data_IF_903909584291
#
_entry.id   IF_903909584291
#
_cell.length_a   1.000
_cell.length_b   1.000
_cell.length_c   1.000
_cell.angle_alpha   90.00
_cell.angle_beta   90.00
_cell.angle_gamma   90.00
#
_symmetry.space_group_name_H-M   'P 1'
#
loop_
_entity.id
_entity.type
_entity.pdbx_description
1 polymer ?
#
# COMPACT_ATOMS: atom_id res chain seq x y z
N UNK A 1 9.91 -15.48 -2.63
CA UNK A 1 10.68 -13.91 -3.16
C UNK A 1 11.76 -14.07 -2.02
N UNK A 2 12.90 -12.88 -2.51
CA UNK A 2 13.76 -13.02 -1.50
C UNK A 2 14.26 -11.66 -1.30
N UNK A 3 15.01 -10.81 -0.95
CA UNK A 3 14.94 -9.23 -0.44
C UNK A 3 14.91 -8.75 -1.49
N UNK A 4 15.39 -9.00 -2.74
CA UNK A 4 15.28 -8.20 -3.92
C UNK A 4 13.96 -7.79 -4.45
N UNK A 5 13.16 -8.79 -4.50
CA UNK A 5 11.72 -8.99 -4.62
C UNK A 5 10.79 -8.23 -3.80
N UNK A 6 11.28 -8.29 -2.48
CA UNK A 6 10.38 -7.40 -1.32
C UNK A 6 11.09 -6.17 -1.50
N UNK A 7 11.97 -5.79 -1.26
CA UNK A 7 11.96 -4.41 -2.41
C UNK A 7 11.15 -3.64 -3.06
N UNK A 8 11.92 -4.40 -4.03
CA UNK A 8 10.94 -4.25 -5.55
C UNK A 8 9.31 -3.80 -5.19
N UNK A 9 8.79 -4.69 -4.42
CA UNK A 9 7.22 -4.76 -4.31
C UNK A 9 7.08 -3.52 -2.96
N UNK A 10 7.89 -3.06 -2.57
CA UNK A 10 7.78 -1.70 -1.33
C UNK A 10 8.26 -0.56 -1.94
N UNK A 11 9.03 -0.58 -2.95
CA UNK A 11 8.95 0.22 -3.78
C UNK A 11 8.27 0.24 -4.81
N UNK A 12 7.19 -0.34 -5.73
CA UNK A 12 6.00 -0.10 -6.62
C UNK A 12 5.13 0.49 -4.91
N UNK A 13 4.87 -0.15 -4.53
CA UNK A 13 3.67 -0.13 -3.79
C UNK A 13 3.57 1.32 -2.92
N UNK A 14 5.14 2.04 -2.62
CA UNK A 14 5.13 3.33 -2.17
C UNK A 14 5.06 4.47 -3.44
N UNK A 15 5.49 3.85 -4.51
CA UNK A 15 5.14 5.10 -6.38
C UNK A 15 3.41 4.53 -6.31
N UNK A 16 2.86 3.67 -6.32
CA UNK A 16 1.42 3.39 -6.69
C UNK A 16 0.61 4.08 -5.53
N UNK A 17 0.91 4.35 -4.00
CA UNK A 17 0.41 5.38 -2.97
C UNK A 17 0.39 6.62 -3.22
N UNK A 18 1.76 7.24 -3.69
CA UNK A 18 2.02 8.68 -3.80
C UNK A 18 1.15 8.72 -5.43
N UNK A 19 0.87 8.28 -6.24
CA UNK A 19 0.29 8.39 -7.10
C UNK A 19 -1.19 8.53 -7.41
N UNK A 20 -1.91 7.58 -6.14
CA UNK A 20 -3.27 7.95 -5.60
C UNK A 20 -3.87 8.92 -4.91
N UNK A 21 -2.80 9.33 -3.55
CA UNK A 21 -2.62 10.21 -3.13
C UNK A 21 -2.93 11.62 -3.66
N UNK A 22 -1.70 11.94 -5.17
CA UNK A 22 -1.92 12.95 -5.83
C UNK A 22 -3.26 13.36 -6.43
N UNK A 23 -3.61 11.84 -7.26
CA UNK A 23 -5.10 12.11 -7.98
C UNK A 23 -6.35 12.15 -6.84
N UNK A 24 -6.75 11.92 -5.54
CA UNK A 24 -6.91 12.05 -4.58
C UNK A 24 -7.05 13.90 -4.40
N UNK A 25 -5.88 14.32 -4.51
CA UNK A 25 -5.88 15.87 -4.01
C UNK A 25 -6.41 16.86 -4.96
N UNK A 26 -6.79 16.16 -5.91
CA UNK A 26 -7.69 17.20 -6.73
C UNK A 26 -9.23 17.37 -6.80
N UNK A 27 -9.88 16.38 -5.71
CA UNK A 27 -10.93 15.77 -5.31
C UNK A 27 -11.57 17.20 -4.63
N UNK A 28 -12.80 18.12 -4.99
CA UNK A 28 -13.19 19.10 -3.59
C UNK A 28 -13.28 17.96 -2.43
N UNK A 29 -13.50 18.82 -1.28
CA UNK A 29 -13.84 18.06 0.40
C UNK A 29 -15.18 17.18 0.25
N UNK A 30 -16.04 18.24 -0.89
CA UNK A 30 -17.57 17.36 -0.72
C UNK A 30 -16.91 15.95 -1.65
N UNK A 31 -16.38 16.05 -2.53
CA UNK A 31 -15.93 14.65 -3.76
C UNK A 31 -15.21 13.89 -2.77
N UNK A 32 -14.09 13.95 -1.85
CA UNK A 32 -13.10 13.28 -1.21
C UNK A 32 -14.43 12.55 -0.03
N UNK A 33 -15.46 13.09 0.66
CA UNK A 33 -15.69 12.42 1.88
C UNK A 33 -17.17 11.83 1.39
N UNK A 34 -17.81 11.77 0.22
CA UNK A 34 -18.88 11.54 -0.59
C UNK A 34 -19.45 9.79 -0.75
N UNK A 35 -20.17 9.62 0.23
CA UNK A 35 -20.39 8.13 0.28
C UNK A 35 -20.84 7.66 -1.10
N UNK A 36 -19.51 6.35 -1.66
CA UNK A 36 -20.55 6.19 -3.02
C UNK A 36 -20.48 4.70 -2.65
N UNK A 37 -21.36 4.32 -1.18
CA UNK A 37 -21.63 2.54 -0.83
C UNK A 37 -20.77 1.82 -1.35
N UNK A 38 -19.52 1.74 -0.94
CA UNK A 38 -18.32 1.42 -0.97
C UNK A 38 -17.76 0.66 0.09
N UNK A 39 -17.17 -0.57 0.53
CA UNK A 39 -16.56 -1.06 1.68
C UNK A 39 -16.54 -0.14 3.00
N UNK A 40 -15.91 0.88 2.53
CA UNK A 40 -15.29 2.34 3.19
C UNK A 40 -16.35 3.46 3.02
N UNK A 41 -17.27 3.11 2.23
CA UNK A 41 -18.07 4.48 2.17
C UNK A 41 -17.09 5.06 1.22
N UNK A 42 -16.30 5.67 1.62
CA UNK A 42 -15.88 6.67 0.26
C UNK A 42 -14.25 6.85 0.22
N UNK A 43 -13.95 7.80 -0.84
CA UNK A 43 -12.32 8.08 -1.00
C UNK A 43 -11.57 8.39 0.44
N UNK A 44 -12.13 9.11 0.79
CA UNK A 44 -11.32 9.42 2.55
C UNK A 44 -11.67 8.22 3.09
N UNK A 45 -12.92 7.52 3.85
CA UNK A 45 -12.46 6.02 4.36
C UNK A 45 -11.66 4.95 4.04
N UNK A 46 -11.74 4.94 2.39
CA UNK A 46 -10.91 3.86 1.75
C UNK A 46 -9.36 4.12 2.18
N UNK A 47 -8.62 5.30 1.95
CA UNK A 47 -7.58 5.67 2.22
C UNK A 47 -7.08 5.27 3.60
N UNK A 48 -7.73 6.20 4.47
CA UNK A 48 -7.60 5.74 5.38
C UNK A 48 -7.59 4.63 6.27
N UNK A 49 -8.19 3.48 5.32
CA UNK A 49 -7.97 1.84 5.73
C UNK A 49 -6.53 1.00 5.06
N UNK A 50 -6.61 2.19 3.96
CA UNK A 50 -5.16 1.13 3.36
C UNK A 50 -4.02 2.16 4.59
N UNK A 51 -4.06 3.04 4.72
CA UNK A 51 -2.95 3.59 5.36
C UNK A 51 -2.99 3.02 7.07
N UNK A 52 -4.09 2.51 7.36
CA UNK A 52 -4.20 1.87 8.61
C UNK A 52 -3.97 0.49 8.28
N UNK A 53 -4.02 -0.23 7.56
CA UNK A 53 -3.35 -1.66 7.11
C UNK A 53 -1.83 -1.37 6.71
N UNK A 54 -1.23 -0.23 5.85
CA UNK A 54 0.29 -0.05 6.15
C UNK A 54 0.54 -0.36 7.79
N UNK A 55 0.19 0.56 8.23
CA UNK A 55 0.32 0.68 10.05
C UNK A 55 0.31 -0.40 10.24
N UNK A 56 -0.67 -1.19 10.77
CA UNK A 56 -1.01 -2.48 11.20
C UNK A 56 -0.03 -3.67 11.03
N UNK A 57 0.66 -3.51 9.84
CA UNK A 57 0.88 -5.00 9.20
C UNK A 57 2.28 -4.60 9.60
N UNK A 58 3.03 -2.87 9.75
CA UNK A 58 4.31 -2.61 10.06
C UNK A 58 4.41 -3.21 11.86
N UNK A 59 3.51 -2.88 11.99
CA UNK A 59 3.36 -2.74 13.82
C UNK A 59 4.06 -4.88 14.19
N UNK A 60 2.93 -5.32 13.08
CA UNK A 60 3.03 -6.94 13.54
C UNK A 60 4.35 -7.38 12.96
N UNK A 61 4.55 -6.98 12.18
CA UNK A 61 6.26 -7.57 11.92
C UNK A 61 7.34 -6.94 12.73
N UNK A 62 7.03 -6.26 13.63
CA UNK A 62 7.77 -5.45 14.77
C UNK A 62 7.56 -6.12 16.06
N UNK A 63 6.48 -7.47 15.98
CA UNK A 63 5.81 -7.90 17.18
C UNK A 63 5.10 -7.42 17.56
N UNK A 64 4.37 -6.03 17.55
CA UNK A 64 3.68 -5.37 17.91
C UNK A 64 1.99 -5.80 17.76
N UNK A 65 0.96 -5.99 18.47
CA UNK A 65 -0.09 -6.14 17.74
C UNK A 65 -1.51 -4.88 18.30
N UNK A 66 -1.52 -3.96 17.50
CA UNK A 66 -2.51 -3.53 17.95
C UNK A 66 -3.82 -3.28 17.76
N UNK A 67 -4.61 -3.41 18.88
CA UNK A 67 -5.92 -4.07 18.99
C UNK A 67 -7.04 -3.01 18.15
N UNK A 68 -6.83 -2.09 17.41
CA UNK A 68 -7.60 -1.59 16.80
C UNK A 68 -6.96 -0.96 15.85
N UNK A 69 -7.83 -0.56 14.35
CA UNK A 69 -7.50 0.04 13.29
C UNK A 69 -7.45 1.54 13.28
N UNK A 70 -6.93 2.95 12.25
CA UNK A 70 -7.06 3.83 12.70
C UNK A 70 -8.88 3.88 12.10
N UNK A 71 -9.32 5.23 13.05
CA UNK A 71 -10.34 5.78 12.30
C UNK A 71 -10.66 6.99 11.51
N UNK A 72 -11.55 7.10 10.33
CA UNK A 72 -11.12 8.22 9.40
C UNK A 72 -11.73 9.45 10.15
N UNK A 73 -12.30 9.34 11.27
CA UNK A 73 -12.40 10.32 12.40
C UNK A 73 -11.05 11.12 12.88
N UNK A 74 -9.84 10.29 12.87
CA UNK A 74 -8.58 10.57 13.60
C UNK A 74 -7.81 11.71 12.38
N UNK A 75 -8.27 11.65 11.57
CA UNK A 75 -7.78 12.25 9.60
C UNK A 75 -8.56 13.07 8.97
N UNK A 76 -8.87 14.09 9.48
CA UNK A 76 -10.21 14.61 8.98
C UNK A 76 -9.91 15.64 7.55
N UNK A 77 -9.03 15.66 7.53
CA UNK A 77 -8.58 16.09 6.13
C UNK A 77 -7.49 15.22 5.16
N UNK A 78 -7.39 15.32 3.98
CA UNK A 78 -6.63 14.73 3.08
C UNK A 78 -4.62 14.87 3.59
N UNK A 79 -4.89 16.23 3.82
CA UNK A 79 -3.53 17.02 4.35
C UNK A 79 -2.46 15.71 5.75
N UNK A 80 -3.97 15.71 6.73
CA UNK A 80 -4.10 14.96 7.81
C UNK A 80 -3.83 13.57 7.26
N UNK A 81 -4.00 12.36 6.09
CA UNK A 81 -3.82 11.20 5.82
C UNK A 81 -2.74 11.54 5.56
N UNK A 82 -1.87 12.33 4.66
CA UNK A 82 -0.74 12.19 4.02
C UNK A 82 0.30 12.48 4.78
N UNK A 83 -0.02 12.96 5.75
CA UNK A 83 1.23 13.42 7.02
C UNK A 83 1.44 12.26 7.28
N UNK A 84 0.34 11.58 8.10
CA UNK A 84 0.48 10.16 8.76
C UNK A 84 1.08 9.36 7.68
N UNK A 85 1.03 9.53 6.77
CA UNK A 85 0.95 8.11 5.75
C UNK A 85 2.42 8.23 5.62
N UNK A 86 2.75 9.88 4.91
CA UNK A 86 4.78 9.66 5.28
C UNK A 86 5.66 9.23 6.68
N UNK A 87 4.97 9.25 7.49
CA UNK A 87 5.66 8.81 8.45
C UNK A 87 5.70 7.45 8.64
N UNK A 88 4.62 6.79 8.53
CA UNK A 88 4.48 5.61 8.44
C UNK A 88 5.50 4.67 7.10
N UNK A 89 5.06 5.32 6.00
CA UNK A 89 5.79 4.93 4.82
C UNK A 89 7.44 5.28 5.55
N UNK A 90 8.01 5.93 5.84
CA UNK A 90 9.64 6.20 6.22
C UNK A 90 9.93 5.19 6.95
N UNK A 91 9.10 5.08 8.11
CA UNK A 91 9.71 3.77 9.47
C UNK A 91 9.48 2.57 8.63
N UNK A 92 8.00 2.10 7.21
CA UNK A 92 8.39 0.60 6.52
C UNK A 92 9.00 0.35 5.53
N UNK A 93 10.39 1.83 5.23
CA UNK A 93 10.45 1.86 3.86
C UNK A 93 11.96 0.98 5.08
N UNK A 94 11.84 2.17 6.17
CA UNK A 94 13.18 1.23 7.22
C UNK A 94 13.36 0.34 7.68
N UNK A 95 12.41 -0.16 7.78
CA UNK A 95 12.08 -2.11 8.23
C UNK A 95 12.06 -2.71 6.86
N UNK A 96 11.90 -2.36 5.80
CA UNK A 96 12.62 -3.13 4.45
C UNK A 96 13.70 -3.36 3.99
N UNK A 97 14.41 -1.86 4.09
CA UNK A 97 15.78 -1.95 3.62
C UNK A 97 16.47 -2.71 5.11
N UNK A 98 16.20 -3.39 6.26
CA UNK A 98 16.76 -3.82 7.30
C UNK A 98 16.06 -5.50 7.27
N UNK A 99 15.68 -5.99 6.21
CA UNK A 99 15.71 -7.35 5.75
C UNK A 99 16.54 -8.25 5.72
N UNK A 100 16.19 -9.15 6.06
CA UNK A 100 17.34 -10.27 5.31
C UNK A 100 16.70 -11.62 4.82
N UNK A 101 17.69 -12.50 4.20
CA UNK A 101 17.05 -13.85 3.58
C UNK A 101 16.55 -15.02 4.75
N UNK A 102 17.32 -14.19 5.72
CA UNK A 102 16.81 -15.31 7.46
C UNK A 102 15.70 -14.79 7.73
N UNK A 103 15.88 -13.36 7.48
CA UNK A 103 14.54 -12.74 8.51
C UNK A 103 13.09 -12.60 7.64
N UNK A 104 13.32 -13.35 5.94
CA UNK A 104 11.91 -13.15 5.61
C UNK A 104 11.38 -14.55 5.80
N UNK A 105 11.91 -15.47 5.80
CA UNK A 105 11.69 -17.02 6.20
C UNK A 105 11.16 -17.01 7.51
N UNK A 106 11.61 -15.67 8.83
CA UNK A 106 10.97 -16.05 10.29
C UNK A 106 9.62 -16.11 10.24
N UNK A 107 9.03 -17.04 11.18
CA UNK A 107 7.54 -17.38 11.14
C UNK A 107 7.53 -16.12 12.53
N UNK A 108 6.27 -15.15 12.21
CA UNK A 108 5.74 -13.88 13.05
C UNK A 108 4.37 -14.28 13.66
N UNK A 109 4.39 -14.34 14.95
CA UNK A 109 2.93 -14.74 15.52
C UNK A 109 2.47 -13.19 15.75
N UNK A 110 1.26 -12.80 15.57
CA UNK A 110 0.57 -11.54 15.82
C UNK A 110 -1.08 -11.90 16.56
N UNK A 111 -1.54 -10.93 17.30
CA UNK A 111 -2.94 -10.95 17.18
C UNK A 111 -3.68 -10.07 16.41
N UNK A 112 -4.95 -10.46 15.98
CA UNK A 112 -5.50 -10.26 14.89
C UNK A 112 -6.66 -8.65 15.91
N UNK A 113 -7.17 -7.71 15.38
CA UNK A 113 -8.05 -7.09 16.34
C UNK A 113 -9.56 -7.94 17.00
N UNK A 114 -9.52 -9.13 16.54
CA UNK A 114 -10.42 -10.05 17.35
C UNK A 114 -9.81 -10.86 18.38
N UNK A 115 -8.96 -10.51 18.63
CA UNK A 115 -7.82 -11.63 19.93
C UNK A 115 -7.95 -12.73 19.34
N UNK A 116 -7.83 -13.41 17.90
CA UNK A 116 -6.88 -14.08 17.72
C UNK A 116 -5.29 -14.40 17.15
N UNK A 117 -5.22 -15.38 17.35
CA UNK A 117 -3.34 -15.33 17.58
C UNK A 117 -3.23 -16.21 16.05
N UNK A 118 -2.56 -15.63 14.92
CA UNK A 118 -2.00 -16.07 13.94
C UNK A 118 -0.73 -15.97 13.89
N UNK A 119 -0.08 -17.37 12.86
CA UNK A 119 1.31 -16.70 12.73
C UNK A 119 1.39 -17.40 10.82
N UNK A 120 2.60 -16.55 10.81
CA UNK A 120 2.82 -16.38 9.52
C UNK A 120 4.72 -16.28 9.09
N UNK A 121 5.19 -16.84 7.94
CA UNK A 121 6.24 -16.19 7.70
C UNK A 121 6.33 -14.54 7.25
N UNK A 122 7.21 -14.02 7.70
CA UNK A 122 7.16 -12.69 7.03
C UNK A 122 7.38 -12.46 5.94
N UNK A 123 8.35 -12.72 4.79
CA UNK A 123 7.56 -12.40 4.03
C UNK A 123 5.99 -12.89 2.72
N UNK A 124 5.34 -13.43 3.52
CA UNK A 124 4.57 -13.64 3.33
C UNK A 124 2.94 -12.70 3.80
N UNK A 125 3.49 -12.25 5.09
CA UNK A 125 2.65 -10.69 5.68
C UNK A 125 3.51 -9.83 4.83
N UNK A 126 4.38 -9.90 4.55
CA UNK A 126 4.79 -8.67 3.25
C UNK A 126 3.97 -8.85 2.08
N UNK A 127 4.14 -9.36 1.59
CA UNK A 127 3.28 -9.99 0.57
C UNK A 127 1.79 -9.60 0.88
N UNK A 128 1.38 -10.25 1.46
CA UNK A 128 0.23 -9.98 1.88
C UNK A 128 -0.34 -8.80 1.63
N UNK A 129 0.87 -7.56 2.61
CA UNK A 129 0.14 -6.29 2.87
C UNK A 129 0.36 -5.39 1.47
N UNK A 130 0.41 -5.81 0.29
CA UNK A 130 1.28 -5.23 -1.17
C UNK A 130 0.11 -5.60 -1.74
N UNK A 131 -0.40 -6.49 -1.64
CA UNK A 131 -1.53 -7.20 -2.49
C UNK A 131 -3.00 -6.60 -1.78
N UNK A 132 -3.19 -6.62 -0.60
CA UNK A 132 -4.14 -5.70 0.22
C UNK A 132 -4.18 -4.18 -0.09
N UNK A 133 -3.09 -3.28 -0.09
CA UNK A 133 -2.89 -2.11 -1.27
C UNK A 133 -3.61 -2.18 -2.29
N UNK A 134 -2.48 -2.88 -3.13
CA UNK A 134 -3.57 -3.05 -4.55
C UNK A 134 -4.77 -3.57 -4.60
N UNK A 135 -5.64 -3.99 -3.86
CA UNK A 135 -7.07 -4.70 -4.32
C UNK A 135 -7.78 -2.82 -3.44
N UNK A 136 -7.32 -2.27 -2.81
CA UNK A 136 -7.70 -1.08 -2.19
C UNK A 136 -7.92 0.18 -3.18
N UNK A 137 -6.71 0.23 -3.29
CA UNK A 137 -5.94 1.22 -4.55
C UNK A 137 -7.27 1.22 -6.06
N UNK A 138 -7.58 -0.49 -6.42
CA UNK A 138 -8.68 -0.54 -7.31
C UNK A 138 -10.22 0.56 -7.05
N UNK A 139 -10.35 -0.15 -5.41
CA UNK A 139 -11.74 0.55 -5.26
C UNK A 139 -11.74 2.49 -5.13
N UNK A 140 -10.34 3.04 -4.87
CA UNK A 140 -10.29 4.01 -4.85
C UNK A 140 -10.10 4.59 -6.23
N UNK A 141 -9.44 4.17 -7.04
CA UNK A 141 -9.44 4.28 -9.02
C UNK A 141 -11.01 4.36 -9.47
N UNK A 142 -12.11 3.32 -8.93
CA UNK A 142 -13.17 3.42 -9.38
C UNK A 142 -13.94 4.65 -8.60
N UNK A 143 -13.83 4.89 -7.32
CA UNK A 143 -14.51 5.59 -6.63
C UNK A 143 -14.00 7.16 -7.33
N UNK A 144 -12.92 7.73 -8.26
CA UNK A 144 -12.36 8.19 -8.27
C UNK A 144 -13.08 8.46 -10.06
N UNK A 145 -13.48 7.51 -10.75
CA UNK A 145 -14.06 7.96 -11.84
C UNK A 145 -15.53 8.17 -11.92
N UNK A 146 -16.16 7.80 -10.76
CA UNK A 146 -17.48 7.93 -10.14
C UNK A 146 -17.59 9.72 -9.97
N UNK A 147 -16.21 9.80 -9.12
CA UNK A 147 -17.01 11.12 -9.29
C UNK A 147 -15.99 12.26 -10.09
N UNK A 148 -15.75 11.81 -11.74
CA UNK A 148 -15.68 12.45 -12.45
C UNK A 148 -13.84 12.85 -12.45
N UNK A 149 -13.03 12.30 -11.53
CA UNK A 149 -11.66 12.83 -11.71
C UNK A 149 -10.90 11.69 -12.49
N UNK A 150 -9.97 12.14 -12.45
CA UNK A 150 -8.71 11.09 -13.52
C UNK A 150 -8.36 10.45 -12.40
N UNK A 151 -8.10 9.22 -12.65
CA UNK A 151 -7.72 8.24 -11.75
C UNK A 151 -5.77 8.06 -12.09
N UNK A 152 -4.87 8.06 -11.39
CA UNK A 152 -3.87 7.15 -11.68
C UNK A 152 -3.42 5.73 -12.19
N UNK A 153 -3.31 5.96 -12.88
CA UNK A 153 -2.40 4.60 -13.75
C UNK A 153 -1.18 4.31 -12.24
N UNK A 154 -1.46 2.56 -12.10
CA UNK A 154 -1.13 2.29 -10.85
C UNK A 154 -0.46 1.02 -11.61
N UNK A 155 -0.70 -0.24 -12.76
CA UNK A 155 -0.15 -0.85 -12.66
C UNK A 155 1.54 -1.22 -12.17
N UNK A 156 1.83 -2.84 -12.56
CA UNK A 156 3.59 -2.64 -11.38
C UNK A 156 4.16 -2.58 -13.03
N UNK A 157 3.79 -3.01 -14.09
CA UNK A 157 4.15 -2.86 -15.50
C UNK A 157 4.60 -1.47 -15.84
N UNK A 158 3.54 -0.61 -15.35
CA UNK A 158 3.92 0.71 -15.51
C UNK A 158 4.72 1.01 -14.69
N UNK A 159 4.69 0.82 -13.42
CA UNK A 159 5.63 1.33 -12.62
C UNK A 159 7.63 0.92 -12.90
N UNK A 160 7.71 -0.44 -13.47
CA UNK A 160 9.03 -0.90 -13.78
C UNK A 160 9.56 -0.01 -15.28
N UNK A 161 8.33 0.62 -16.09
CA UNK A 161 8.68 1.04 -17.54
C UNK A 161 9.33 2.37 -17.16
N UNK A 162 9.01 3.28 -15.87
CA UNK A 162 8.89 4.75 -15.82
C UNK A 162 10.22 4.79 -14.49
N UNK A 163 11.11 3.24 -14.12
CA UNK A 163 11.93 3.50 -13.33
C UNK A 163 12.85 2.09 -13.59
N UNK A 164 14.17 3.30 -14.47
CA UNK A 164 15.58 2.67 -14.70
C UNK A 164 16.04 1.70 -14.21
N UNK A 165 16.12 1.88 -12.80
CA UNK A 165 16.76 0.75 -11.94
C UNK A 165 16.17 -0.35 -12.01
N UNK A 166 14.76 -0.36 -12.31
CA UNK A 166 14.20 -2.05 -12.37
C UNK A 166 14.03 -2.17 -14.13
N UNK A 167 14.79 -1.62 -15.24
CA UNK A 167 14.04 -1.75 -16.30
C UNK A 167 14.91 -3.39 -16.99
N UNK A 168 14.80 -4.30 -17.41
CA UNK A 168 15.24 -5.42 -18.07
C UNK A 168 15.46 -4.92 -19.35
N UNK A 169 16.60 -5.47 -19.89
CA UNK A 169 16.83 -5.25 -21.28
C UNK A 169 15.74 -5.89 -22.12
N UNK A 170 15.46 -5.12 -23.03
CA UNK A 170 14.51 -6.10 -24.22
C UNK A 170 15.07 -7.07 -24.47
N UNK A 171 14.31 -8.23 -24.66
CA UNK A 171 14.86 -9.65 -24.86
C UNK A 171 14.92 -9.14 -26.61
N UNK A 172 16.49 -9.42 -27.04
CA UNK A 172 16.39 -9.56 -28.19
C UNK A 172 15.90 -10.81 -28.88
N UNK A 173 14.64 -10.45 -29.54
CA UNK A 173 13.78 -11.58 -30.03
C UNK A 173 13.93 -12.03 -31.26
N UNK A 174 14.61 -10.77 -32.13
CA UNK A 174 14.87 -10.71 -33.27
C UNK A 174 16.58 -11.10 -33.55
N UNK A 175 17.16 -12.05 -33.36
CA UNK A 175 18.30 -12.43 -33.96
C UNK A 175 18.21 -12.41 -35.45
N UNK A 176 19.24 -12.23 -36.19
CA UNK A 176 19.20 -11.76 -37.88
C UNK A 176 18.82 -12.72 -38.24
N UNK A 177 17.38 -12.68 -39.34
CA UNK A 177 17.16 -13.60 -40.62
C UNK A 177 18.28 -13.32 -41.98
#
# INVERSE_FOLDING_TARGET
MNKRDIQLLYDYNRWANTRLLDAASKLTVEQFNRDLASSHGSVHGTLVHILSGEWIWLKRWQKESPKAMFSPADFPTLACVCAKWAEVEHEQMAFVRGVTEVSLKKMIAYENTLGETWRYPLQRMMQHLVNHSTYHRGQVTAMLRQLGAEPAATDFLVFLDVKPEYQFEPLSIFGEL
#
